data_IF_422010010409
#
_entry.id   IF_422010010409
#
_cell.length_a   1.000
_cell.length_b   1.000
_cell.length_c   1.000
_cell.angle_alpha   90.00
_cell.angle_beta   90.00
_cell.angle_gamma   90.00
#
_symmetry.space_group_name_H-M   'P 1'
#
loop_
_entity.id
_entity.type
_entity.pdbx_description
1 polymer ?
#
# COMPACT_ATOMS: atom_id res chain seq x y z
N UNK A 1 7.62 4.22 15.14
CA UNK A 1 7.62 3.80 14.13
C UNK A 1 7.95 2.26 13.49
N UNK A 2 7.89 1.88 12.97
CA UNK A 2 8.28 0.60 12.43
C UNK A 2 9.55 0.81 11.90
N UNK A 3 10.25 1.50 11.32
CA UNK A 3 11.49 1.96 11.13
C UNK A 3 12.06 2.34 11.80
N UNK A 4 11.64 3.03 13.10
CA UNK A 4 12.62 3.21 14.27
C UNK A 4 12.72 1.67 14.92
N UNK A 5 11.65 0.56 15.56
CA UNK A 5 11.88 -0.38 16.06
C UNK A 5 12.97 -1.13 15.21
N UNK A 6 13.15 -1.30 13.86
CA UNK A 6 13.84 -1.87 13.39
C UNK A 6 15.71 -1.84 13.59
N UNK A 7 15.89 -0.73 14.27
CA UNK A 7 17.35 -0.65 14.14
C UNK A 7 18.16 -0.50 13.09
N UNK A 8 17.94 -0.37 11.84
CA UNK A 8 18.50 -0.37 10.43
C UNK A 8 18.39 1.02 10.16
N UNK A 9 19.77 1.73 9.99
CA UNK A 9 19.63 2.90 9.62
C UNK A 9 19.67 3.25 7.83
N UNK A 10 19.72 1.88 7.06
CA UNK A 10 19.30 2.33 5.97
C UNK A 10 17.86 2.15 5.74
N UNK A 11 16.97 1.06 6.79
CA UNK A 11 15.45 1.40 6.46
C UNK A 11 14.49 2.35 7.03
N UNK A 12 14.90 3.33 7.77
CA UNK A 12 14.44 4.53 7.97
C UNK A 12 14.08 5.22 6.70
N UNK A 13 14.81 5.71 6.00
CA UNK A 13 15.35 6.66 5.01
C UNK A 13 14.39 6.29 3.76
N UNK A 14 14.62 4.99 3.14
CA UNK A 14 13.80 4.44 2.28
C UNK A 14 12.06 4.23 2.61
N UNK A 15 11.72 3.75 3.97
CA UNK A 15 10.48 3.51 4.19
C UNK A 15 10.02 4.91 4.40
N UNK A 16 10.16 6.04 5.06
CA UNK A 16 9.67 7.19 4.78
C UNK A 16 9.13 7.53 3.43
N UNK A 17 10.07 7.20 1.92
CA UNK A 17 9.88 7.56 0.73
C UNK A 17 8.59 6.45 0.62
N UNK A 18 8.75 5.53 0.87
CA UNK A 18 8.14 4.70 0.53
C UNK A 18 6.60 5.09 1.49
N UNK A 19 6.52 5.14 2.75
CA UNK A 19 5.21 5.87 3.35
C UNK A 19 4.40 7.16 2.31
N UNK A 20 5.45 7.98 2.33
CA UNK A 20 4.73 9.18 1.32
C UNK A 20 4.51 8.69 -0.28
N UNK A 21 4.96 7.85 -0.67
CA UNK A 21 4.27 7.25 -2.00
C UNK A 21 2.87 6.54 -1.84
N UNK A 22 2.98 5.75 -0.68
CA UNK A 22 1.49 5.11 -0.30
C UNK A 22 1.00 5.92 -0.06
N UNK A 23 1.31 6.89 1.10
CA UNK A 23 0.02 7.94 0.88
C UNK A 23 -0.77 8.60 -0.05
N UNK A 24 -0.06 8.93 -1.00
CA UNK A 24 -0.25 9.92 -2.17
C UNK A 24 -1.31 8.51 -3.12
N UNK A 25 -0.73 7.57 -2.83
CA UNK A 25 -1.16 6.87 -4.04
C UNK A 25 -3.05 6.27 -3.11
N UNK A 26 -3.07 5.99 -1.73
CA UNK A 26 -4.10 6.04 -1.27
C UNK A 26 -5.21 7.01 -1.13
N UNK A 27 -4.78 8.65 -1.69
CA UNK A 27 -5.20 9.45 -1.80
C UNK A 27 -6.53 8.69 -3.21
N UNK A 28 -5.85 8.58 -3.89
CA UNK A 28 -6.76 7.79 -5.50
C UNK A 28 -7.57 6.70 -5.05
N UNK A 29 -7.26 5.64 -4.23
CA UNK A 29 -8.59 5.07 -3.05
C UNK A 29 -9.63 5.51 -2.53
N UNK A 30 -9.34 6.45 -1.85
CA UNK A 30 -10.02 6.97 -0.94
C UNK A 30 -10.86 8.31 -1.67
N UNK A 31 -10.21 9.20 -3.02
CA UNK A 31 -11.16 9.74 -3.73
C UNK A 31 -12.05 8.95 -4.27
N UNK A 32 -13.22 9.02 -4.24
CA UNK A 32 -14.83 9.34 -5.22
C UNK A 32 -14.49 7.94 -5.99
N UNK A 33 -15.68 7.21 -5.95
CA UNK A 33 -16.30 6.15 -6.80
C UNK A 33 -15.70 4.65 -7.24
N UNK A 34 -14.52 4.56 -6.51
CA UNK A 34 -14.37 2.87 -6.91
C UNK A 34 -15.29 2.32 -6.78
N UNK A 35 -15.83 1.44 -7.30
CA UNK A 35 -17.00 0.28 -7.09
C UNK A 35 -16.97 -0.52 -6.62
N UNK A 36 -17.91 -1.95 -5.99
CA UNK A 36 -17.38 -2.50 -5.21
C UNK A 36 -16.40 -3.47 -4.84
N UNK A 37 -15.46 -3.83 -5.95
CA UNK A 37 -13.85 -4.36 -6.06
C UNK A 37 -12.95 -3.16 -5.13
N UNK A 38 -13.17 -1.93 -5.37
CA UNK A 38 -12.14 -0.69 -4.61
C UNK A 38 -12.46 -1.29 -3.43
N UNK A 39 -14.18 -0.92 -2.96
CA UNK A 39 -14.37 -1.15 -1.52
C UNK A 39 -14.15 -2.51 -1.09
N UNK A 40 -14.10 -3.47 -1.67
CA UNK A 40 -13.48 -4.75 -1.04
C UNK A 40 -11.55 -4.78 -0.79
N UNK A 41 -11.17 -4.02 -1.58
CA UNK A 41 -9.90 -4.20 -1.67
C UNK A 41 -9.40 -3.18 -0.53
N UNK A 42 -10.20 -1.94 -0.22
CA UNK A 42 -10.11 -1.51 0.84
C UNK A 42 -10.44 -2.12 2.36
N UNK A 43 -11.41 -2.80 2.42
CA UNK A 43 -11.53 -3.49 3.65
C UNK A 43 -10.10 -4.75 3.82
N UNK A 44 -10.09 -5.54 3.04
CA UNK A 44 -8.58 -6.21 2.73
C UNK A 44 -7.25 -5.59 3.19
N UNK A 45 -7.04 -4.49 3.01
CA UNK A 45 -5.92 -3.70 3.77
C UNK A 45 -6.58 -3.41 4.68
N UNK A 46 -7.37 -2.87 5.15
CA UNK A 46 -7.75 -2.61 6.33
C UNK A 46 -6.92 -3.57 7.29
N UNK A 47 -7.73 -4.85 7.25
CA UNK A 47 -7.32 -6.10 8.23
C UNK A 47 -6.16 -6.54 7.94
N UNK A 48 -5.75 -6.47 6.64
CA UNK A 48 -4.04 -6.69 6.92
C UNK A 48 -3.13 -5.80 7.68
N UNK A 49 -3.66 -4.50 7.83
CA UNK A 49 -3.04 -3.33 8.77
C UNK A 49 -3.42 -4.09 10.33
N UNK A 50 -4.28 -4.48 10.55
CA UNK A 50 -4.98 -5.10 12.04
C UNK A 50 -3.53 -6.39 12.15
N UNK A 51 -3.53 -6.98 11.10
CA UNK A 51 -2.38 -8.76 11.34
C UNK A 51 -1.40 -8.66 11.41
N UNK A 52 -0.85 -6.88 10.54
CA UNK A 52 0.88 -6.53 10.92
C UNK A 52 1.17 -6.07 12.24
N UNK A 53 0.01 -5.60 12.85
CA UNK A 53 -0.34 -5.26 14.08
C UNK A 53 0.17 -6.71 14.68
N UNK A 54 -0.78 -7.27 15.07
CA UNK A 54 -1.21 -8.77 15.64
C UNK A 54 0.45 -9.11 15.77
N UNK A 55 1.12 -9.67 14.82
CA UNK A 55 1.87 -10.43 14.10
C UNK A 55 3.13 -9.48 15.36
N UNK A 56 3.45 -8.47 14.97
CA UNK A 56 3.99 -7.54 15.55
C UNK A 56 4.33 -7.54 17.22
N UNK A 57 2.97 -7.40 17.66
CA UNK A 57 2.85 -7.36 19.04
C UNK A 57 3.14 -9.08 19.30
N UNK A 58 3.11 -10.28 18.99
CA UNK A 58 3.52 -11.31 18.95
C UNK A 58 4.44 -11.72 18.44
N UNK A 59 5.45 -10.74 18.22
CA UNK A 59 7.09 -10.46 18.10
C UNK A 59 7.49 -11.98 16.51
N UNK A 60 6.31 -11.84 16.14
CA UNK A 60 6.45 -12.99 14.78
C UNK A 60 6.90 -12.30 13.55
N UNK A 61 7.91 -12.05 13.78
CA UNK A 61 8.65 -11.71 12.22
C UNK A 61 8.52 -12.00 10.83
N UNK A 62 8.17 -13.39 10.66
CA UNK A 62 7.63 -14.15 9.72
C UNK A 62 6.26 -13.66 9.10
N UNK A 63 5.33 -14.03 10.05
CA UNK A 63 4.02 -13.90 9.69
C UNK A 63 3.72 -12.00 9.42
N UNK A 64 4.55 -11.01 10.20
CA UNK A 64 4.74 -10.14 9.67
C UNK A 64 5.33 -9.56 8.50
N UNK A 65 6.26 -10.47 7.98
CA UNK A 65 6.75 -9.91 6.55
C UNK A 65 5.77 -10.77 5.49
N UNK A 66 5.23 -11.66 5.70
CA UNK A 66 3.60 -12.40 4.74
C UNK A 66 2.58 -11.56 4.51
N UNK A 67 2.54 -10.67 5.27
CA UNK A 67 1.39 -9.76 5.74
C UNK A 67 1.65 -8.70 4.74
N UNK A 68 3.07 -8.06 5.19
CA UNK A 68 3.66 -7.33 4.15
C UNK A 68 3.19 -7.25 2.59
N UNK A 69 3.74 -8.07 2.39
CA UNK A 69 4.09 -8.86 0.96
C UNK A 69 2.60 -9.04 0.43
N UNK A 70 1.53 -9.59 1.27
CA UNK A 70 0.09 -9.67 0.69
C UNK A 70 -0.63 -8.16 0.67
N UNK A 71 -0.66 -7.45 1.60
CA UNK A 71 -0.33 -5.88 1.52
C UNK A 71 0.00 -5.12 0.49
N UNK A 72 1.23 -5.31 -0.06
CA UNK A 72 1.47 -4.91 -1.55
C UNK A 72 0.95 -5.28 -2.58
N UNK A 73 0.73 -6.63 -2.42
CA UNK A 73 0.20 -6.86 -3.98
C UNK A 73 -1.05 -6.41 -4.06
N UNK A 74 -2.45 -6.15 -3.25
CA UNK A 74 -3.23 -5.21 -3.38
C UNK A 74 -3.04 -4.29 -3.86
N UNK A 75 -2.22 -3.78 -4.00
CA UNK A 75 -2.08 -2.14 -4.25
C UNK A 75 -0.97 -2.64 -6.19
N UNK A 76 -0.59 -3.63 -6.11
CA UNK A 76 0.13 -3.95 -7.21
C UNK A 76 -0.82 -4.60 -8.23
N UNK A 77 -2.13 -4.93 -8.07
CA UNK A 77 -3.27 -5.15 -9.19
C UNK A 77 -4.23 -4.09 -9.58
N UNK A 78 -3.46 -2.53 -8.83
CA UNK A 78 -4.49 -1.47 -9.29
C UNK A 78 -3.35 -0.35 -10.07
N UNK A 79 -1.77 -0.72 -9.16
CA UNK A 79 -0.56 0.38 -10.00
C UNK A 79 -1.06 0.33 -11.46
N UNK A 80 -1.60 -0.82 -11.96
CA UNK A 80 -1.14 -0.85 -13.52
C UNK A 80 -2.24 -0.01 -14.01
N UNK A 81 -3.53 0.27 -13.13
CA UNK A 81 -4.37 1.22 -13.86
C UNK A 81 -3.51 3.32 -13.53
N UNK A 82 -2.85 3.15 -12.31
CA UNK A 82 -2.62 4.27 -12.71
C UNK A 82 -1.57 4.68 -12.81
N UNK A 83 -0.32 3.76 -13.49
CA UNK A 83 0.83 3.96 -14.39
C UNK A 83 1.01 4.74 -15.27
N UNK A 84 -0.40 5.26 -15.85
CA UNK A 84 -0.69 5.79 -16.90
C UNK A 84 -0.70 7.32 -16.50
N UNK A 85 0.27 8.34 -17.12
CA UNK A 85 0.23 9.77 -16.63
C UNK A 85 -1.30 10.66 -16.88
N UNK A 86 -1.48 11.38 -16.18
CA UNK A 86 -2.04 12.69 -16.56
C UNK A 86 -1.71 13.86 -17.13
N UNK A 87 -1.91 12.74 -18.59
CA UNK A 87 -1.36 13.62 -19.28
C UNK A 87 -1.35 13.06 -21.48
N UNK A 88 -1.51 11.34 -20.66
CA UNK A 88 -2.11 10.67 -22.23
C UNK A 88 -3.03 10.47 -22.95
N UNK A 89 -4.32 10.86 -22.10
CA UNK A 89 -5.89 10.33 -21.85
C UNK A 89 -6.45 11.33 -23.67
N UNK A 90 -5.37 11.97 -24.23
CA UNK A 90 -5.89 13.14 -25.38
C UNK A 90 -5.39 12.29 -26.80
N UNK A 91 -4.45 11.24 -26.81
CA UNK A 91 -3.99 10.89 -27.68
C UNK A 91 -4.63 9.33 -27.96
N UNK A 92 -5.32 8.85 -27.87
CA UNK A 92 -5.96 7.85 -28.11
C UNK A 92 -7.92 7.55 -28.75
N UNK A 93 -8.26 8.52 -29.06
CA UNK A 93 -9.17 9.23 -29.98
C UNK A 93 -8.56 10.13 -31.01
N UNK A 94 -7.59 9.27 -32.23
CA UNK A 94 -7.92 9.60 -33.41
C UNK A 94 -7.50 8.54 -34.09
#
# INVERSE_FOLDING_TARGET
>A
NIGRMAHNPYLLPSLKKLLIDHARIGKIFYRQSGGPRIQKDQETAAQQHDQMIEAIEAHDADRAGDVVRAHLEVFRSDVALYAVPNGMQGELER
#
